data_IF_331050056634
#
_entry.id   IF_331050056634
#
_cell.length_a   1.000
_cell.length_b   1.000
_cell.length_c   1.000
_cell.angle_alpha   90.00
_cell.angle_beta   90.00
_cell.angle_gamma   90.00
#
_symmetry.space_group_name_H-M   'P 1'
#
loop_
_entity.id
_entity.type
_entity.pdbx_description
1 polymer ?
#
# COMPACT_ATOMS: atom_id res chain seq x y z
N UNK A 1 -18.82 -10.65 -0.39
CA UNK A 1 -17.30 -10.79 -1.44
C UNK A 1 -18.13 -10.13 -2.61
N UNK A 2 -19.20 -10.34 -3.37
CA UNK A 2 -19.54 -10.04 -4.38
C UNK A 2 -19.61 -8.52 -4.97
N UNK A 3 -20.30 -7.85 -4.21
CA UNK A 3 -20.76 -6.46 -3.46
C UNK A 3 -19.45 -5.45 -3.59
N UNK A 4 -18.49 -6.25 -3.20
CA UNK A 4 -16.99 -5.41 -3.21
C UNK A 4 -16.44 -5.68 -4.49
N UNK A 5 -16.11 -6.63 -5.33
CA UNK A 5 -16.04 -6.53 -6.51
C UNK A 5 -16.55 -6.13 -7.07
N UNK A 6 -18.25 -5.56 -7.43
CA UNK A 6 -18.72 -4.86 -8.30
C UNK A 6 -18.61 -3.19 -8.28
N UNK A 7 -18.64 -3.03 -6.70
CA UNK A 7 -17.97 -1.78 -6.31
C UNK A 7 -16.92 -1.08 -6.74
N UNK A 8 -15.75 -2.00 -6.54
CA UNK A 8 -14.18 -1.70 -7.34
C UNK A 8 -14.74 -1.92 -8.75
N UNK A 9 -15.27 -2.28 -9.27
CA UNK A 9 -15.21 -2.25 -10.71
C UNK A 9 -15.88 -1.25 -11.10
N UNK A 10 -16.96 -0.67 -10.66
CA UNK A 10 -17.78 0.26 -10.91
C UNK A 10 -16.55 1.93 -10.32
N UNK A 11 -15.77 1.81 -9.74
CA UNK A 11 -14.81 3.03 -9.31
C UNK A 11 -13.74 2.97 -10.36
N UNK A 12 -13.61 1.89 -11.08
CA UNK A 12 -12.38 1.66 -11.47
C UNK A 12 -12.98 2.15 -12.93
N UNK A 13 -14.45 1.89 -12.92
CA UNK A 13 -14.51 2.96 -14.52
C UNK A 13 -15.04 3.98 -14.69
N UNK A 14 -15.28 4.25 -13.36
CA UNK A 14 -15.55 5.76 -13.44
C UNK A 14 -14.25 6.26 -13.22
N UNK A 15 -13.30 6.35 -12.39
CA UNK A 15 -11.92 7.56 -12.53
C UNK A 15 -10.95 7.22 -13.33
N UNK A 16 -11.26 6.19 -14.39
CA UNK A 16 -9.92 5.59 -14.87
C UNK A 16 -8.34 5.43 -14.80
N UNK A 17 -8.32 4.92 -13.40
CA UNK A 17 -7.05 5.77 -12.78
C UNK A 17 -5.68 4.99 -13.34
N UNK A 18 -4.90 5.90 -13.33
CA UNK A 18 -3.35 4.87 -13.92
C UNK A 18 -2.63 4.32 -13.30
N UNK A 19 -2.96 4.89 -11.75
CA UNK A 19 -2.58 4.50 -10.30
C UNK A 19 -3.31 3.89 -9.04
N UNK A 20 -2.96 3.24 -8.58
CA UNK A 20 -3.98 2.19 -7.53
C UNK A 20 -2.99 2.49 -6.72
N UNK A 21 -3.15 2.81 -5.46
CA UNK A 21 -2.86 3.17 -4.01
C UNK A 21 -3.53 2.36 -3.17
N UNK A 22 -2.99 1.34 -2.63
CA UNK A 22 -3.32 -0.13 -1.82
C UNK A 22 -3.24 0.14 -0.43
N UNK A 23 -4.20 1.13 0.41
CA UNK A 23 -3.56 0.55 2.14
C UNK A 23 -4.40 0.00 2.56
N UNK A 24 -4.74 -1.16 2.38
CA UNK A 24 -5.82 -1.61 3.52
C UNK A 24 -5.07 -3.75 3.30
N UNK A 25 -5.12 -4.22 3.96
CA UNK A 25 -4.16 -5.58 3.41
C UNK A 25 -5.22 -6.26 2.91
N UNK A 26 -6.76 -6.54 3.10
CA UNK A 26 -7.92 -7.41 2.82
C UNK A 26 -7.98 -6.94 0.86
N UNK A 27 -8.00 -5.73 0.85
CA UNK A 27 -8.21 -5.62 -0.95
C UNK A 27 -7.43 -5.69 -1.77
N UNK A 28 -6.41 -6.50 -1.41
CA UNK A 28 -5.28 -6.97 -2.42
C UNK A 28 -5.49 -7.94 -3.33
N UNK A 29 -5.87 -9.11 -3.24
CA UNK A 29 -6.50 -9.97 -3.92
C UNK A 29 -7.56 -9.81 -4.62
N UNK A 30 -8.70 -8.75 -3.94
CA UNK A 30 -9.95 -8.88 -4.83
C UNK A 30 -9.20 -7.56 -6.18
N UNK A 31 -8.74 -6.59 -5.92
CA UNK A 31 -8.36 -5.96 -6.64
C UNK A 31 -7.23 -6.58 -8.21
N UNK A 32 -6.45 -6.99 -7.83
CA UNK A 32 -5.68 -8.20 -8.53
C UNK A 32 -6.43 -8.78 -9.96
N UNK A 33 -7.08 -9.78 -8.80
CA UNK A 33 -8.30 -10.23 -9.26
C UNK A 33 -9.43 -9.75 -10.58
N UNK A 34 -10.20 -8.75 -10.26
CA UNK A 34 -10.68 -8.07 -10.96
C UNK A 34 -9.71 -7.29 -12.01
N UNK A 35 -8.37 -6.73 -11.90
CA UNK A 35 -7.19 -6.02 -13.19
C UNK A 35 -7.38 -7.20 -14.06
N UNK A 36 -6.76 -8.37 -13.20
CA UNK A 36 -6.63 -9.23 -14.08
C UNK A 36 -7.94 -9.55 -15.35
N UNK A 37 -8.70 -10.20 -14.78
CA UNK A 37 -10.14 -10.33 -15.69
C UNK A 37 -10.37 -9.17 -16.77
N UNK A 38 -10.26 -7.92 -16.52
CA UNK A 38 -10.17 -6.85 -17.13
C UNK A 38 -8.99 -6.35 -18.35
N UNK A 39 -8.02 -7.35 -18.22
CA UNK A 39 -6.62 -7.41 -18.99
C UNK A 39 -5.75 -5.99 -18.40
N UNK A 40 -5.77 -5.04 -17.38
CA UNK A 40 -5.53 -3.97 -17.26
C UNK A 40 -4.08 -3.65 -16.14
N UNK A 41 -3.81 -5.27 -15.87
CA UNK A 41 -2.20 -5.28 -15.43
C UNK A 41 -1.14 -4.62 -15.65
N UNK A 42 -0.57 -4.56 -17.21
CA UNK A 42 -0.13 -3.79 -17.62
C UNK A 42 0.19 -2.28 -17.40
N UNK A 43 -1.33 -2.17 -17.76
CA UNK A 43 -1.30 -0.60 -17.96
C UNK A 43 -1.41 -0.05 -16.81
N UNK A 44 -1.64 -0.14 -15.54
CA UNK A 44 -2.11 0.38 -14.52
C UNK A 44 -0.98 0.25 -13.33
N UNK A 45 -0.23 0.82 -12.82
CA UNK A 45 0.89 1.29 -11.67
C UNK A 45 -0.24 0.65 -10.51
N UNK A 46 0.51 -0.11 -9.90
CA UNK A 46 0.13 -0.63 -8.53
C UNK A 46 0.89 -0.22 -6.88
N UNK A 47 0.88 0.72 -6.26
CA UNK A 47 1.20 1.04 -5.23
C UNK A 47 0.53 0.00 -4.00
N UNK A 48 1.14 -0.71 -3.55
CA UNK A 48 1.23 -1.33 -1.64
C UNK A 48 1.74 -0.42 -0.94
N UNK A 49 0.88 0.12 -0.04
CA UNK A 49 1.37 0.52 1.09
C UNK A 49 0.94 0.33 2.33
N UNK A 50 2.19 -0.49 3.13
CA UNK A 50 2.26 -1.38 4.09
C UNK A 50 1.88 -0.32 5.81
N UNK A 51 1.12 -0.42 6.47
CA UNK A 51 0.84 -0.43 7.90
C UNK A 51 1.26 -0.94 8.70
N UNK A 52 1.71 -0.43 9.81
CA UNK A 52 1.75 -1.48 10.83
C UNK A 52 0.70 -1.96 11.60
N UNK A 53 -0.45 -2.33 11.28
CA UNK A 53 -1.47 -2.76 11.28
C UNK A 53 -1.68 -4.43 10.94
N UNK A 54 -0.88 -4.14 9.41
CA UNK A 54 -0.37 -5.06 8.84
C UNK A 54 0.26 -5.89 8.89
N UNK A 55 1.57 -5.89 9.97
CA UNK A 55 2.86 -6.62 10.46
C UNK A 55 2.44 -6.99 11.59
N UNK A 56 1.48 -6.57 12.47
CA UNK A 56 1.18 -7.34 14.06
C UNK A 56 0.19 -7.89 13.88
N UNK A 57 -1.10 -7.93 13.23
CA UNK A 57 -2.14 -9.15 13.18
C UNK A 57 -1.71 -10.04 11.98
N UNK A 58 0.01 -10.54 11.33
CA UNK A 58 -0.16 -11.64 10.36
C UNK A 58 1.60 -11.81 10.71
N UNK A 59 1.37 -13.42 11.52
CA UNK A 59 2.69 -14.11 11.11
C UNK A 59 2.61 -14.17 9.38
N UNK A 60 3.77 -14.40 9.13
CA UNK A 60 3.73 -15.00 7.88
C UNK A 60 3.41 -14.93 6.31
N UNK A 61 2.15 -14.27 6.54
CA UNK A 61 0.39 -14.77 5.64
C UNK A 61 0.49 -13.88 4.43
N UNK A 62 0.48 -12.66 4.76
CA UNK A 62 0.50 -11.78 3.95
C UNK A 62 1.66 -11.77 3.36
N UNK A 63 2.88 -11.31 3.73
CA UNK A 63 3.88 -11.65 2.51
C UNK A 63 3.36 -12.17 1.39
N UNK A 64 3.35 -13.86 2.12
CA UNK A 64 3.22 -14.84 1.03
C UNK A 64 2.01 -14.66 -0.32
N UNK A 65 0.89 -14.05 0.53
CA UNK A 65 0.08 -13.29 -0.61
C UNK A 65 0.34 -12.28 -1.45
N UNK A 66 1.26 -11.26 -0.88
CA UNK A 66 2.13 -10.34 -2.00
C UNK A 66 2.46 -10.91 -2.88
N UNK A 67 3.38 -12.18 -2.43
CA UNK A 67 4.12 -12.83 -3.45
C UNK A 67 3.66 -13.32 -4.82
N UNK A 68 2.49 -14.10 -4.31
CA UNK A 68 1.92 -14.89 -5.56
C UNK A 68 1.32 -14.45 -6.76
N UNK A 69 0.95 -13.30 -6.40
CA UNK A 69 0.20 -11.74 -7.06
C UNK A 69 1.33 -11.17 -8.13
N UNK A 70 2.79 -11.45 -8.02
CA UNK A 70 3.77 -10.89 -8.71
C UNK A 70 3.83 -11.06 -10.14
N UNK A 71 3.18 -9.87 -10.41
CA UNK A 71 3.40 -9.66 -12.37
C UNK A 71 4.69 -8.86 -12.26
N UNK A 72 6.43 -8.98 -12.37
CA UNK A 72 7.32 -8.77 -12.24
C UNK A 72 8.03 -7.29 -12.71
N UNK A 73 6.80 -6.65 -13.28
CA UNK A 73 7.26 -5.78 -14.51
C UNK A 73 6.36 -4.62 -13.67
N UNK A 74 5.02 -4.53 -13.08
CA UNK A 74 4.01 -2.71 -13.12
C UNK A 74 3.98 -3.21 -11.51
N UNK A 75 4.77 -3.42 -10.54
CA UNK A 75 4.27 -3.15 -9.33
C UNK A 75 5.32 -2.94 -8.12
N UNK A 76 5.46 -1.95 -7.64
CA UNK A 76 6.03 -1.22 -7.04
C UNK A 76 5.43 -1.26 -5.30
N UNK A 77 6.21 -2.12 -4.65
CA UNK A 77 5.67 -2.04 -3.19
C UNK A 77 6.52 -0.79 -2.22
N UNK A 78 5.39 -0.03 -1.75
CA UNK A 78 6.12 0.95 -1.13
C UNK A 78 6.07 0.72 0.68
N UNK A 79 7.28 0.83 1.24
CA UNK A 79 7.14 0.33 2.58
C UNK A 79 6.94 1.54 3.28
N UNK A 80 6.16 1.59 4.00
CA UNK A 80 5.53 2.57 4.71
C UNK A 80 5.90 2.49 6.27
N UNK A 81 6.43 2.40 6.59
CA UNK A 81 7.24 2.30 8.21
C UNK A 81 8.81 1.53 8.24
N UNK A 82 9.22 2.41 8.83
CA UNK A 82 10.71 1.94 9.75
C UNK A 82 10.48 0.70 10.26
N UNK A 83 10.43 -0.52 9.26
CA UNK A 83 11.05 -1.53 10.31
C UNK A 83 12.05 -2.05 9.16
N UNK A 84 13.15 -2.15 9.27
CA UNK A 84 14.30 -2.63 8.40
C UNK A 84 13.99 -4.32 8.33
N UNK A 85 13.09 -4.64 9.03
CA UNK A 85 12.73 -5.93 8.97
C UNK A 85 12.02 -6.44 7.90
N UNK A 86 11.10 -5.76 7.73
CA UNK A 86 10.11 -5.68 6.24
C UNK A 86 10.64 -5.59 5.68
N UNK A 87 11.45 -5.03 4.70
CA UNK A 87 12.72 -4.78 3.37
C UNK A 87 12.87 -6.15 3.15
N UNK A 88 14.00 -6.39 4.43
CA UNK A 88 14.42 -7.53 4.64
C UNK A 88 13.89 -8.79 4.16
N UNK A 89 12.13 -8.73 5.11
CA UNK A 89 11.15 -10.15 4.50
C UNK A 89 10.69 -9.72 3.07
N UNK A 90 10.61 -9.04 2.63
CA UNK A 90 9.88 -8.65 1.04
C UNK A 90 11.33 -9.01 0.09
N UNK A 91 12.73 -8.24 0.55
CA UNK A 91 13.75 -9.12 -0.43
C UNK A 91 14.17 -10.79 -0.21
N UNK A 92 13.89 -11.38 0.95
CA UNK A 92 13.79 -12.87 1.17
C UNK A 92 12.54 -13.33 0.44
N UNK A 93 11.14 -12.58 0.17
CA UNK A 93 10.13 -13.01 -0.65
C UNK A 93 10.45 -12.93 -2.34
N UNK A 94 11.51 -12.60 -2.41
CA UNK A 94 11.86 -12.37 -4.35
C UNK A 94 11.14 -10.84 -4.62
N UNK A 95 10.97 -9.88 -3.59
CA UNK A 95 10.95 -8.27 -4.75
C UNK A 95 12.64 -7.90 -4.50
N UNK A 96 12.25 -7.19 -6.02
CA UNK A 96 13.61 -6.82 -6.20
C UNK A 96 13.91 -5.37 -5.96
N UNK A 97 14.84 -5.31 -5.40
CA UNK A 97 15.53 -4.44 -4.81
C UNK A 97 14.60 -2.42 -4.72
N UNK A 98 14.99 -2.57 -6.71
CA UNK A 98 14.06 -1.36 -7.35
C UNK A 98 12.55 -1.43 -6.81
N UNK A 99 11.74 -2.51 -6.66
CA UNK A 99 10.15 -1.99 -6.36
C UNK A 99 9.88 -1.78 -4.80
N UNK A 100 11.34 -2.14 -3.89
CA UNK A 100 11.12 -1.79 -2.83
C UNK A 100 11.50 0.15 -2.68
N UNK A 101 10.32 0.35 -1.87
CA UNK A 101 10.64 1.98 -1.32
C UNK A 101 10.83 2.28 0.01
N UNK A 102 11.44 2.71 0.99
CA UNK A 102 11.57 3.11 2.18
C UNK A 102 11.01 4.63 2.36
N UNK A 103 10.01 5.07 2.56
CA UNK A 103 9.66 6.11 2.81
C UNK A 103 8.98 6.73 4.56
N UNK A 104 8.71 5.60 5.45
CA UNK A 104 8.21 5.66 6.33
C UNK A 104 6.87 5.84 6.78
N UNK A 105 6.18 6.32 7.69
CA UNK A 105 4.52 6.54 7.42
C UNK A 105 3.98 7.53 6.65
N UNK A 106 3.07 7.50 6.11
CA UNK A 106 3.02 8.74 5.54
C UNK A 106 1.84 9.76 6.38
N UNK A 107 2.76 10.95 6.49
CA UNK A 107 1.67 11.48 7.66
C UNK A 107 1.39 12.89 7.13
N UNK A 108 -0.08 13.78 7.06
CA UNK A 108 -0.98 14.57 6.65
C UNK A 108 -0.07 15.71 6.80
N UNK A 109 0.28 15.75 5.60
CA UNK A 109 1.31 17.31 5.45
C UNK A 109 0.78 18.56 6.55
N UNK A 110 -0.22 18.62 6.89
CA UNK A 110 -0.38 19.82 7.98
C UNK A 110 -0.02 19.45 9.40
N UNK A 111 0.36 17.66 9.62
CA UNK A 111 1.30 17.61 10.82
C UNK A 111 2.52 18.20 10.73
N UNK A 112 3.18 18.16 9.79
CA UNK A 112 4.62 18.64 9.85
C UNK A 112 4.90 19.61 9.48
N UNK A 113 3.59 20.74 9.41
CA UNK A 113 4.02 22.45 9.69
C UNK A 113 4.75 22.66 10.79
N UNK A 114 5.42 22.96 11.38
CA UNK A 114 6.15 23.57 12.32
C UNK A 114 4.70 24.28 13.01
N UNK A 115 4.98 23.26 14.52
CA UNK A 115 3.83 24.37 15.40
C UNK A 115 4.21 25.27 16.34
N UNK A 116 3.60 26.32 15.83
CA UNK A 116 4.43 27.65 16.07
C UNK A 116 4.18 27.52 18.22
N UNK A 117 5.35 27.65 18.98
CA UNK A 117 5.53 27.46 20.02
C UNK A 117 5.11 28.29 20.72
N UNK A 118 3.92 27.81 21.75
CA UNK A 118 2.99 28.14 22.49
C UNK A 118 3.95 29.95 23.35
N UNK A 119 3.13 30.69 23.17
CA UNK A 119 3.25 32.27 23.59
C UNK A 119 2.90 31.91 25.43
N UNK A 120 3.91 32.07 26.25
CA UNK A 120 3.71 31.81 27.61
C UNK A 120 2.48 32.73 27.99
N UNK A 121 1.08 31.46 28.18
CA UNK A 121 -0.29 32.22 28.32
C UNK A 121 0.38 32.27 30.34
N UNK A 122 -0.16 33.70 30.44
CA UNK A 122 0.23 33.37 32.22
C UNK A 122 -0.85 32.58 32.11
N UNK A 123 -0.52 31.39 33.43
CA UNK A 123 -1.01 30.20 34.12
C UNK A 123 -2.52 31.51 34.74
N UNK A 124 -3.40 31.30 34.73
CA UNK A 124 -4.47 31.86 35.71
C UNK A 124 -4.94 30.58 36.64
#
# INVERSE_FOLDING_TARGET
>A
MYQIIMKVAKDLMKYQSDIIIRVHPLMQHVSLRLLRSKGLLKKIYIYYCCNRFMYLSSNMVYLTHILIDLCPRHQTLYILHVFTKFARGALKAGLQPAQIKDFGLPVRPSFVKPVCPKENKPKK
#
